data_IF_673091867896
#
_entry.id   IF_673091867896
#
_cell.length_a   1.000
_cell.length_b   1.000
_cell.length_c   1.000
_cell.angle_alpha   90.00
_cell.angle_beta   90.00
_cell.angle_gamma   90.00
#
_symmetry.space_group_name_H-M   'P 1'
#
loop_
_entity.id
_entity.type
_entity.pdbx_description
1 polymer ?
#
# COMPACT_ATOMS: atom_id res chain seq x y z
N UNK A 1 5.96 23.02 35.01
CA UNK A 1 5.76 23.09 33.74
C UNK A 1 4.12 22.98 33.18
N UNK A 2 4.00 23.50 32.68
CA UNK A 2 2.24 23.65 32.34
C UNK A 2 2.23 22.43 31.32
N UNK A 3 1.17 21.75 31.47
CA UNK A 3 1.15 20.72 30.64
C UNK A 3 0.18 21.39 28.96
N UNK A 4 0.78 21.25 28.27
CA UNK A 4 -0.05 21.69 26.65
C UNK A 4 -0.95 20.54 26.63
N UNK A 5 -2.23 21.06 25.92
CA UNK A 5 -3.04 20.09 25.74
C UNK A 5 -3.20 19.60 24.13
N UNK A 6 -2.57 18.22 24.30
CA UNK A 6 -2.51 17.77 23.03
C UNK A 6 -3.62 18.13 21.70
N UNK A 7 -3.66 19.17 21.55
CA UNK A 7 -4.89 19.20 20.67
C UNK A 7 -4.76 18.56 18.77
N UNK A 8 -5.85 17.79 18.66
CA UNK A 8 -5.61 17.21 17.56
C UNK A 8 -5.84 17.60 16.47
N UNK A 9 -5.25 17.17 14.96
CA UNK A 9 -5.47 18.20 13.88
C UNK A 9 -6.69 18.04 13.16
N UNK A 10 -7.04 19.48 12.26
CA UNK A 10 -8.50 18.97 11.72
C UNK A 10 -7.93 18.19 10.75
N UNK A 11 -9.53 17.90 10.01
CA UNK A 11 -9.44 16.36 9.39
C UNK A 11 -8.91 17.82 7.57
N UNK A 12 -7.99 16.89 7.19
CA UNK A 12 -7.45 17.64 5.70
C UNK A 12 -8.68 17.80 4.76
N UNK A 13 -8.76 18.55 3.83
CA UNK A 13 -9.77 18.56 2.52
C UNK A 13 -10.00 17.16 1.76
N UNK A 14 -10.74 17.16 1.05
CA UNK A 14 -11.29 16.51 0.22
C UNK A 14 -10.26 16.55 -1.15
N UNK A 15 -10.08 15.16 -1.34
CA UNK A 15 -8.60 15.59 -2.71
C UNK A 15 -9.29 16.33 -3.76
N UNK A 16 -8.99 17.35 -4.81
CA UNK A 16 -9.55 17.72 -6.22
C UNK A 16 -9.27 16.54 -6.76
N UNK A 17 -9.06 15.30 -6.88
CA UNK A 17 -9.39 14.23 -8.26
C UNK A 17 -9.99 13.61 -7.64
N UNK A 18 -10.86 12.75 -8.49
CA UNK A 18 -11.57 11.29 -8.42
C UNK A 18 -10.13 10.29 -7.52
N UNK A 19 -10.76 9.51 -6.94
CA UNK A 19 -10.02 8.77 -6.83
C UNK A 19 -9.89 7.41 -7.93
N UNK A 20 -8.60 7.86 -8.49
CA UNK A 20 -8.75 6.89 -10.14
C UNK A 20 -8.64 5.49 -9.85
N UNK A 21 -8.14 5.20 -8.38
CA UNK A 21 -8.04 3.43 -7.65
C UNK A 21 -9.84 2.51 -8.42
N UNK A 22 -9.19 1.89 -9.67
CA UNK A 22 -10.13 1.03 -9.81
C UNK A 22 -9.57 -0.34 -9.02
N UNK A 23 -10.63 -0.51 -8.23
CA UNK A 23 -10.62 -1.87 -7.37
C UNK A 23 -10.55 -2.61 -7.92
N UNK A 24 -8.74 -2.75 -8.02
CA UNK A 24 -8.11 -4.32 -8.43
C UNK A 24 -8.57 -5.59 -7.96
N UNK A 25 -9.53 -6.68 -8.35
CA UNK A 25 -9.93 -7.62 -7.61
C UNK A 25 -8.60 -8.18 -6.87
N UNK A 26 -9.08 -8.69 -5.76
CA UNK A 26 -7.82 -8.73 -4.92
C UNK A 26 -7.45 -10.26 -4.77
N UNK A 27 -7.09 -10.54 -6.57
CA UNK A 27 -6.15 -11.71 -6.71
C UNK A 27 -4.77 -12.02 -6.33
N UNK A 28 -4.82 -12.90 -5.48
CA UNK A 28 -3.33 -13.59 -4.81
C UNK A 28 -2.46 -13.80 -5.79
N UNK A 29 -3.14 -14.45 -7.22
CA UNK A 29 -2.04 -14.54 -8.02
C UNK A 29 -1.08 -13.00 -8.60
N UNK A 30 -1.71 -12.30 -8.75
CA UNK A 30 -1.22 -10.92 -9.14
C UNK A 30 -0.32 -10.17 -7.50
N UNK A 31 0.32 -10.62 -7.13
CA UNK A 31 0.50 -10.04 -5.47
C UNK A 31 2.16 -10.38 -5.67
N UNK A 32 3.16 -9.26 -5.71
CA UNK A 32 4.31 -9.39 -5.21
C UNK A 32 4.40 -9.44 -3.08
N UNK A 33 4.72 -10.42 -2.62
CA UNK A 33 5.46 -10.05 -1.15
C UNK A 33 7.27 -9.65 -1.20
N UNK A 34 7.34 -8.54 -0.24
CA UNK A 34 8.83 -8.66 -0.20
C UNK A 34 8.91 -9.78 1.55
N UNK A 35 9.44 -10.39 1.11
CA UNK A 35 9.91 -11.20 2.89
C UNK A 35 10.78 -10.57 3.15
N UNK A 36 11.17 -11.18 4.59
CA UNK A 36 12.29 -10.96 5.47
C UNK A 36 13.34 -11.85 5.61
N UNK A 37 14.08 -12.05 5.12
CA UNK A 37 14.61 -13.63 5.28
C UNK A 37 15.08 -14.04 6.81
N UNK A 38 15.56 -12.98 8.01
CA UNK A 38 15.37 -13.48 9.10
C UNK A 38 14.15 -13.96 10.08
N UNK A 39 13.34 -13.60 9.75
CA UNK A 39 12.16 -14.74 10.27
C UNK A 39 11.08 -15.99 9.59
N UNK A 40 10.50 -16.15 10.38
CA UNK A 40 9.65 -17.84 10.11
C UNK A 40 8.86 -17.12 8.75
N UNK A 41 8.18 -18.51 8.09
CA UNK A 41 7.44 -18.30 7.29
C UNK A 41 6.15 -17.66 7.39
N UNK A 42 6.04 -17.96 8.69
CA UNK A 42 4.56 -17.40 9.20
C UNK A 42 4.35 -16.02 9.87
N UNK A 43 5.13 -15.62 9.15
CA UNK A 43 5.20 -13.73 9.48
C UNK A 43 6.11 -13.22 9.23
N UNK A 44 6.79 -13.50 7.86
CA UNK A 44 8.00 -12.77 6.91
C UNK A 44 7.44 -12.06 6.20
N UNK A 45 6.01 -11.60 6.00
CA UNK A 45 5.90 -10.96 5.13
C UNK A 45 6.29 -9.45 5.32
N UNK A 46 7.15 -8.32 4.67
CA UNK A 46 6.61 -6.83 5.22
C UNK A 46 5.97 -6.46 4.56
N UNK A 47 6.09 -6.83 3.31
CA UNK A 47 5.07 -5.74 2.66
C UNK A 47 3.98 -6.77 0.96
N UNK A 48 3.09 -6.29 0.84
CA UNK A 48 2.18 -6.82 -0.08
C UNK A 48 1.71 -6.16 -1.22
N UNK A 49 2.36 -6.29 -2.47
CA UNK A 49 1.67 -5.39 -3.50
C UNK A 49 0.51 -5.61 -4.21
N UNK A 50 -0.59 -5.67 -4.16
CA UNK A 50 -1.53 -5.93 -5.06
C UNK A 50 -0.99 -5.52 -6.11
N UNK A 51 -2.23 -6.36 -7.06
CA UNK A 51 -2.19 -5.85 -8.58
C UNK A 51 -1.21 -5.91 -9.36
N UNK A 52 -0.08 -6.40 -9.58
CA UNK A 52 1.01 -6.09 -10.37
C UNK A 52 1.19 -6.76 -11.46
N UNK A 53 1.07 -6.06 -12.32
CA UNK A 53 0.84 -6.51 -14.03
C UNK A 53 -0.89 -7.13 -14.36
N UNK A 54 -1.46 -6.34 -13.29
CA UNK A 54 -2.93 -6.74 -13.70
C UNK A 54 -3.70 -6.26 -15.30
N UNK A 55 -4.36 -7.24 -15.86
CA UNK A 55 -4.68 -6.65 -16.83
C UNK A 55 -5.97 -5.53 -16.97
N UNK A 56 -6.70 -5.42 -15.57
CA UNK A 56 -7.40 -4.70 -15.61
C UNK A 56 -7.02 -3.57 -14.91
N UNK A 57 -5.73 -3.23 -14.93
CA UNK A 57 -5.20 -1.89 -14.40
C UNK A 57 -4.24 -2.53 -13.03
N UNK A 58 -3.35 -1.75 -12.66
CA UNK A 58 -2.32 -2.33 -11.36
C UNK A 58 -0.93 -1.69 -11.75
N UNK A 59 -0.20 -1.77 -10.78
CA UNK A 59 0.80 -1.34 -10.89
C UNK A 59 1.99 -2.25 -11.98
N UNK A 60 2.24 -1.37 -12.77
CA UNK A 60 3.64 -2.63 -14.34
C UNK A 60 4.62 -2.74 -12.87
N UNK A 61 5.05 -4.10 -13.19
CA UNK A 61 6.07 -4.37 -12.45
C UNK A 61 7.75 -3.97 -12.85
N UNK A 62 8.11 -3.29 -13.82
CA UNK A 62 9.00 -1.93 -14.20
C UNK A 62 8.59 -0.98 -13.64
N UNK A 63 7.53 -0.69 -13.03
CA UNK A 63 7.39 0.68 -12.08
C UNK A 63 7.32 0.22 -10.76
N UNK A 64 7.33 -0.98 -10.06
CA UNK A 64 7.40 -1.27 -8.76
C UNK A 64 9.10 -1.44 -8.46
N UNK A 65 9.54 -2.35 -9.78
CA UNK A 65 11.21 -2.78 -9.57
C UNK A 65 12.35 -1.05 -9.53
N UNK A 66 11.63 -0.23 -9.81
CA UNK A 66 12.37 0.98 -9.96
C UNK A 66 12.29 2.18 -8.89
N UNK A 67 11.14 1.73 -8.20
CA UNK A 67 10.69 2.82 -6.73
C UNK A 67 11.02 2.63 -5.48
#
# INVERSE_FOLDING_TARGET
>A
MPFESLQARSKYDTPSHKDGGQGVPADLNYKVYLRHPGYSDTGNILLALPALDHSQGGIHHETARIA
#
